data_IF_318939994358
#
_entry.id   IF_318939994358
#
_cell.length_a   1.000
_cell.length_b   1.000
_cell.length_c   1.000
_cell.angle_alpha   90.00
_cell.angle_beta   90.00
_cell.angle_gamma   90.00
#
_symmetry.space_group_name_H-M   'P 1'
#
loop_
_entity.id
_entity.type
_entity.pdbx_description
1 polymer ?
#
# COMPACT_ATOMS: atom_id res chain seq x y z
N UNK A 1 50.52 30.36 16.32
CA UNK A 1 48.88 30.40 16.05
C UNK A 1 48.24 29.70 16.78
N UNK A 2 47.66 30.15 17.67
CA UNK A 2 46.62 29.19 18.36
C UNK A 2 45.62 29.43 18.30
N UNK A 3 44.46 28.34 17.90
CA UNK A 3 43.16 28.61 17.05
C UNK A 3 42.06 28.49 18.57
N UNK A 4 41.86 30.03 18.98
CA UNK A 4 40.81 29.93 20.03
C UNK A 4 39.20 29.57 20.13
N UNK A 5 39.29 28.41 20.27
CA UNK A 5 37.63 27.85 19.84
C UNK A 5 36.82 28.30 20.40
N UNK A 6 35.90 29.30 20.48
CA UNK A 6 35.30 29.75 21.18
C UNK A 6 33.43 29.06 21.23
N UNK A 7 33.56 28.05 22.33
CA UNK A 7 33.21 27.23 22.97
C UNK A 7 31.76 27.68 23.95
N UNK A 8 30.83 28.21 23.05
CA UNK A 8 29.46 28.85 23.37
C UNK A 8 28.70 27.57 23.13
N UNK A 9 28.40 26.42 24.50
CA UNK A 9 27.61 25.57 24.08
C UNK A 9 25.91 26.25 24.50
N UNK A 10 25.25 25.75 23.57
CA UNK A 10 24.19 25.67 23.57
C UNK A 10 23.88 25.87 24.79
N UNK A 11 22.50 26.79 25.39
CA UNK A 11 22.41 26.49 27.19
C UNK A 11 21.40 25.69 27.29
N UNK A 12 21.34 24.81 28.22
CA UNK A 12 20.56 23.19 28.38
C UNK A 12 19.13 23.61 28.26
N UNK A 13 18.63 24.76 27.59
CA UNK A 13 17.26 25.53 27.56
C UNK A 13 16.69 25.09 26.32
N UNK A 14 17.95 25.25 25.62
CA UNK A 14 17.85 24.73 23.92
C UNK A 14 17.50 23.31 23.70
N UNK A 15 18.85 22.47 24.74
CA UNK A 15 18.34 20.68 24.19
C UNK A 15 16.99 20.86 24.69
N UNK A 16 17.06 21.21 25.79
CA UNK A 16 15.15 20.73 26.25
C UNK A 16 14.32 21.45 25.05
N UNK A 17 14.57 22.28 24.29
CA UNK A 17 13.03 22.58 23.35
C UNK A 17 13.52 21.52 22.01
N UNK A 18 14.74 21.14 21.91
CA UNK A 18 14.60 19.87 20.79
C UNK A 18 14.14 18.89 20.89
N UNK A 19 14.16 18.00 22.38
CA UNK A 19 13.55 17.21 22.86
C UNK A 19 11.92 17.54 22.50
N UNK A 20 11.16 18.68 23.33
CA UNK A 20 9.76 18.66 23.02
C UNK A 20 9.35 19.13 21.89
N UNK A 21 10.22 19.27 20.94
CA UNK A 21 9.73 19.31 18.97
C UNK A 21 10.12 18.08 19.09
N UNK A 22 10.89 17.04 18.91
CA UNK A 22 10.77 15.52 19.14
C UNK A 22 9.63 14.38 19.14
N UNK A 23 9.26 15.37 20.65
CA UNK A 23 7.50 14.66 21.12
C UNK A 23 6.64 15.22 20.60
N UNK A 24 6.94 16.37 19.75
CA UNK A 24 5.48 16.43 19.32
C UNK A 24 5.15 16.28 17.43
N UNK A 25 6.51 15.82 17.03
CA UNK A 25 6.94 14.56 16.03
C UNK A 25 6.15 13.51 16.08
N UNK A 26 6.63 12.43 17.10
CA UNK A 26 6.20 11.17 17.88
C UNK A 26 4.36 11.22 17.82
N UNK A 27 3.97 12.23 18.52
CA UNK A 27 2.53 12.37 18.21
C UNK A 27 1.42 12.67 17.43
N UNK A 28 2.60 13.38 16.12
CA UNK A 28 1.81 13.44 14.82
C UNK A 28 2.17 12.26 14.53
N UNK A 29 3.10 11.56 13.97
CA UNK A 29 3.58 10.68 13.49
C UNK A 29 2.38 9.24 14.15
N UNK A 30 1.91 9.62 15.26
CA UNK A 30 1.41 8.25 16.11
C UNK A 30 -0.52 8.48 15.44
N UNK A 31 -0.79 9.61 15.22
CA UNK A 31 -2.04 10.42 14.93
C UNK A 31 -2.17 9.93 13.80
N UNK A 32 -1.13 9.73 12.70
CA UNK A 32 -1.63 10.06 11.28
C UNK A 32 -1.80 8.06 11.10
N UNK A 33 -1.25 7.26 12.01
CA UNK A 33 -1.08 5.97 11.46
C UNK A 33 -2.18 5.42 12.31
N UNK A 34 -2.57 6.28 13.47
CA UNK A 34 -4.35 6.24 13.68
C UNK A 34 -5.69 6.16 12.67
N UNK A 35 -5.16 7.65 11.71
CA UNK A 35 -5.79 7.63 10.94
C UNK A 35 -6.00 6.69 9.98
N UNK A 36 -4.82 6.00 9.29
CA UNK A 36 -4.31 5.18 8.22
C UNK A 36 -4.70 3.57 8.36
N UNK A 37 -5.86 3.65 10.11
CA UNK A 37 -6.07 2.02 10.47
C UNK A 37 -8.08 2.40 10.21
N UNK A 38 -8.35 3.31 9.87
CA UNK A 38 -9.58 3.57 9.61
C UNK A 38 -10.55 3.77 8.72
N UNK A 39 -10.25 2.77 7.25
CA UNK A 39 -10.40 2.85 5.92
C UNK A 39 -10.16 1.60 5.28
N UNK A 40 -10.19 0.79 6.87
CA UNK A 40 -10.60 -0.45 6.28
C UNK A 40 -12.27 -0.70 7.27
N UNK A 41 -13.14 -0.64 5.52
CA UNK A 41 -14.75 -0.82 6.33
C UNK A 41 -14.54 -2.13 6.40
N UNK A 42 -14.88 -2.05 7.77
CA UNK A 42 -15.53 -3.79 8.54
C UNK A 42 -17.03 -3.65 8.87
N UNK A 43 -17.63 -4.73 8.32
CA UNK A 43 -18.58 -5.28 8.77
C UNK A 43 -18.74 -6.53 8.64
N UNK A 44 -18.46 -7.33 9.25
CA UNK A 44 -18.13 -9.09 9.48
C UNK A 44 -18.58 -9.16 10.99
N UNK A 45 -20.22 -9.44 10.71
CA UNK A 45 -20.41 -10.38 11.63
C UNK A 45 -19.57 -11.98 11.05
N UNK A 46 -19.24 -12.49 12.29
CA UNK A 46 -18.47 -13.90 12.04
C UNK A 46 -18.82 -15.00 13.43
N UNK A 47 -19.95 -15.48 12.48
CA UNK A 47 -20.14 -16.79 13.88
C UNK A 47 -19.02 -17.78 13.42
N UNK A 48 -18.58 -17.81 14.67
CA UNK A 48 -17.30 -18.82 15.01
C UNK A 48 -17.70 -20.12 15.04
N UNK A 49 -18.22 -20.93 14.07
CA UNK A 49 -17.69 -22.59 14.25
C UNK A 49 -17.52 -22.98 12.64
N UNK A 50 -15.86 -23.47 12.67
CA UNK A 50 -15.40 -24.00 11.73
C UNK A 50 -13.87 -23.43 11.45
N UNK A 51 -12.86 -23.96 12.07
CA UNK A 51 -11.11 -23.85 11.54
C UNK A 51 -11.00 -24.29 10.01
N UNK A 52 -11.42 -24.18 8.84
CA UNK A 52 -10.58 -24.54 7.94
C UNK A 52 -9.73 -22.90 7.83
N UNK A 53 -8.95 -23.55 7.54
CA UNK A 53 -7.83 -22.59 6.83
C UNK A 53 -8.36 -21.81 5.99
N UNK A 54 -9.36 -20.90 6.27
CA UNK A 54 -9.50 -20.37 4.70
C UNK A 54 -9.05 -19.49 4.51
N UNK A 55 -7.84 -19.64 3.36
CA UNK A 55 -6.78 -18.12 2.91
C UNK A 55 -7.53 -16.96 2.04
N UNK A 56 -6.95 -16.02 2.68
CA UNK A 56 -7.37 -14.55 2.64
C UNK A 56 -7.21 -14.49 1.13
N UNK A 57 -6.97 -14.44 0.15
CA UNK A 57 -6.22 -14.64 -1.49
C UNK A 57 -7.00 -12.97 -1.93
N UNK A 58 -8.12 -12.85 -0.95
CA UNK A 58 -8.64 -11.37 -0.97
C UNK A 58 -7.50 -10.03 -0.60
N UNK A 59 -6.57 -10.22 0.46
CA UNK A 59 -5.31 -9.48 0.61
C UNK A 59 -4.38 -9.27 -0.58
N UNK A 60 -3.90 -10.56 -1.52
CA UNK A 60 -3.31 -10.37 -2.44
C UNK A 60 -4.43 -9.82 -3.45
N UNK A 61 -5.16 -10.01 -3.78
CA UNK A 61 -6.22 -9.05 -5.04
C UNK A 61 -6.18 -7.76 -4.75
N UNK A 62 -6.24 -7.14 -3.26
CA UNK A 62 -5.78 -5.55 -2.33
C UNK A 62 -4.58 -5.17 -3.03
N UNK A 63 -3.68 -5.94 -2.82
CA UNK A 63 -1.91 -5.67 -3.09
C UNK A 63 -1.52 -5.36 -4.46
N UNK A 64 -2.45 -6.24 -5.36
CA UNK A 64 -2.20 -5.77 -6.80
C UNK A 64 -3.10 -4.84 -6.96
N UNK A 65 -4.48 -4.53 -6.60
CA UNK A 65 -5.53 -3.61 -6.70
C UNK A 65 -4.79 -1.98 -6.79
N UNK A 66 -3.96 -2.04 -5.11
CA UNK A 66 -3.32 -0.61 -4.71
C UNK A 66 -1.76 -0.59 -5.47
N UNK A 67 -1.04 -1.42 -5.78
CA UNK A 67 -0.16 -1.21 -6.91
C UNK A 67 -0.97 -0.96 -8.20
N UNK A 68 -1.80 -0.94 -8.99
CA UNK A 68 -2.18 -0.25 -9.99
C UNK A 68 -2.83 0.85 -9.81
N UNK A 69 -3.57 1.80 -8.54
CA UNK A 69 -3.85 2.56 -8.28
C UNK A 69 -3.04 3.98 -8.62
N UNK A 70 -1.53 3.38 -7.85
CA UNK A 70 -0.24 3.57 -7.45
C UNK A 70 0.54 3.92 -9.13
N UNK A 71 0.51 2.93 -9.92
CA UNK A 71 0.88 2.84 -11.06
C UNK A 71 0.28 4.20 -12.22
N UNK A 72 -1.37 4.00 -11.92
CA UNK A 72 -2.21 4.93 -12.89
C UNK A 72 -1.53 7.25 -12.34
N UNK A 73 -1.30 6.63 -10.82
CA UNK A 73 -1.27 8.13 -10.65
C UNK A 73 0.68 8.35 -10.83
N UNK A 74 1.47 7.11 -11.00
CA UNK A 74 2.54 7.54 -11.05
C UNK A 74 2.94 8.34 -12.82
N UNK A 75 2.25 7.24 -13.31
CA UNK A 75 2.52 7.68 -15.02
C UNK A 75 1.45 8.73 -15.24
N UNK A 76 0.57 9.53 -14.63
CA UNK A 76 -0.61 10.23 -15.02
C UNK A 76 -1.26 9.77 -16.47
N UNK A 77 -1.51 8.35 -16.13
CA UNK A 77 -2.52 7.58 -17.21
C UNK A 77 -3.60 7.89 -17.28
N UNK A 78 -3.88 8.27 -18.76
CA UNK A 78 -5.74 9.18 -19.14
C UNK A 78 -6.09 8.03 -19.87
N UNK A 79 -7.25 7.61 -19.17
CA UNK A 79 -7.88 6.45 -19.92
C UNK A 79 -8.97 7.20 -20.14
N UNK A 80 -9.72 6.54 -21.49
CA UNK A 80 -10.87 7.56 -22.31
C UNK A 80 -12.14 6.74 -21.73
N UNK A 81 -13.26 6.86 -21.98
CA UNK A 81 -14.58 6.51 -21.37
C UNK A 81 -14.89 5.47 -21.88
N UNK A 82 -14.71 4.45 -21.46
CA UNK A 82 -15.56 3.11 -22.24
C UNK A 82 -13.81 2.27 -22.45
N UNK A 83 -12.81 2.84 -22.42
CA UNK A 83 -11.20 2.23 -22.89
C UNK A 83 -11.05 1.08 -21.71
N UNK A 84 -10.66 0.02 -21.82
CA UNK A 84 -9.82 -0.61 -20.78
C UNK A 84 -8.61 -0.73 -21.06
N UNK A 85 -7.87 -1.11 -20.02
CA UNK A 85 -6.70 -0.82 -19.74
C UNK A 85 -6.33 -2.15 -18.83
N UNK A 86 -4.90 -2.91 -19.47
CA UNK A 86 -4.76 -4.37 -18.58
C UNK A 86 -3.51 -3.79 -17.94
N UNK A 87 -3.28 -3.78 -16.59
CA UNK A 87 -1.99 -3.85 -16.16
C UNK A 87 -1.62 -5.02 -15.54
N UNK A 88 -0.53 -5.58 -15.70
CA UNK A 88 0.05 -6.73 -15.26
C UNK A 88 1.06 -6.49 -13.99
N UNK A 89 0.81 -7.69 -13.35
CA UNK A 89 1.72 -7.58 -11.97
C UNK A 89 3.44 -7.16 -12.41
N UNK A 90 3.70 -8.46 -13.99
CA UNK A 90 5.16 -8.15 -14.19
C UNK A 90 5.70 -6.43 -14.30
N UNK A 91 4.65 -5.79 -14.92
CA UNK A 91 4.93 -4.76 -15.06
C UNK A 91 4.87 -3.38 -13.88
N UNK A 92 4.12 -3.98 -13.17
CA UNK A 92 4.30 -3.54 -11.79
C UNK A 92 5.15 -3.48 -10.91
N UNK A 93 5.61 -5.00 -11.04
CA UNK A 93 6.97 -5.37 -10.50
C UNK A 93 8.39 -4.65 -11.25
N UNK A 94 8.42 -4.73 -12.09
CA UNK A 94 9.42 -3.90 -12.86
C UNK A 94 9.55 -2.59 -12.76
N UNK A 95 8.54 -1.75 -12.66
CA UNK A 95 8.72 -0.61 -12.20
C UNK A 95 8.44 -0.53 -10.36
N UNK A 96 9.22 -1.28 -9.69
CA UNK A 96 9.56 -1.18 -8.24
C UNK A 96 8.23 -0.87 -7.40
N UNK A 97 6.89 -0.40 -8.14
CA UNK A 97 5.48 -0.41 -6.97
C UNK A 97 5.12 -1.38 -6.48
N UNK A 98 5.26 -2.78 -6.51
CA UNK A 98 4.86 -3.89 -5.96
C UNK A 98 6.25 -4.93 -5.83
N UNK A 99 6.21 -5.17 -4.81
CA UNK A 99 7.50 -6.49 -4.33
C UNK A 99 6.72 -7.91 -5.00
N UNK A 100 6.25 -8.41 -4.06
CA UNK A 100 6.14 -10.02 -4.25
C UNK A 100 4.47 -10.20 -4.39
N UNK A 101 4.29 -11.11 -5.30
CA UNK A 101 2.71 -11.44 -5.37
C UNK A 101 3.12 -13.22 -5.23
N UNK A 102 3.23 -13.73 -3.54
CA UNK A 102 3.22 -14.74 -3.42
C UNK A 102 2.41 -15.35 -2.21
N UNK A 103 2.06 -16.41 -2.54
CA UNK A 103 1.19 -17.05 -1.41
C UNK A 103 2.24 -18.48 -0.66
N UNK A 104 1.71 -18.64 0.26
CA UNK A 104 2.47 -19.47 1.24
C UNK A 104 3.36 -20.61 0.71
N UNK A 105 2.88 -21.14 -0.50
CA UNK A 105 2.79 -22.25 -1.18
C UNK A 105 4.43 -22.11 -2.66
N UNK A 106 3.98 -20.69 -3.35
CA UNK A 106 5.00 -20.21 -4.15
C UNK A 106 3.95 -18.51 -4.96
N UNK A 107 4.86 -18.84 -6.19
CA UNK A 107 4.87 -17.18 -6.61
C UNK A 107 3.08 -16.84 -7.27
N UNK A 108 2.64 -16.08 -7.25
CA UNK A 108 0.98 -15.87 -7.92
C UNK A 108 1.24 -14.86 -8.98
N UNK A 109 0.40 -15.26 -10.15
CA UNK A 109 0.56 -14.18 -11.30
C UNK A 109 -0.57 -12.94 -11.12
N UNK A 110 -0.63 -12.06 -11.80
CA UNK A 110 -2.02 -11.21 -11.70
C UNK A 110 -1.96 -10.39 -13.10
N UNK A 111 -3.02 -9.33 -12.92
CA UNK A 111 -3.50 -8.14 -13.88
C UNK A 111 -4.59 -7.40 -13.36
N UNK A 112 -4.60 -6.26 -13.42
CA UNK A 112 -5.74 -5.70 -12.88
C UNK A 112 -5.89 -4.74 -14.13
N UNK A 113 -7.42 -4.95 -14.71
CA UNK A 113 -8.29 -4.27 -15.43
C UNK A 113 -9.08 -3.10 -15.03
N UNK A 114 -8.22 -2.14 -15.61
CA UNK A 114 -8.63 -0.38 -15.34
C UNK A 114 -9.96 0.04 -16.42
N UNK A 115 -11.06 0.44 -16.00
CA UNK A 115 -11.97 0.46 -16.62
C UNK A 115 -12.82 1.98 -16.20
N UNK A 116 -12.66 3.15 -17.26
CA UNK A 116 -13.03 4.33 -17.13
C UNK A 116 -14.57 4.84 -17.58
N UNK A 117 -15.57 5.11 -16.42
CA UNK A 117 -16.89 4.92 -16.95
C UNK A 117 -17.22 6.39 -16.51
N UNK A 118 -15.85 6.98 -17.03
CA UNK A 118 -16.83 8.81 -17.49
C UNK A 118 -16.78 9.62 -16.16
N UNK A 119 -16.57 8.88 -14.87
CA UNK A 119 -16.69 9.54 -13.61
C UNK A 119 -15.38 8.89 -12.83
N UNK A 120 -15.24 7.66 -12.22
CA UNK A 120 -13.83 7.20 -11.98
C UNK A 120 -13.44 5.77 -12.75
N UNK A 121 -12.48 5.62 -12.26
CA UNK A 121 -11.89 4.01 -12.77
C UNK A 121 -12.20 3.40 -11.99
N UNK A 122 -12.42 2.23 -12.33
CA UNK A 122 -12.89 0.54 -12.14
C UNK A 122 -11.76 0.26 -12.00
N UNK A 123 -10.88 -0.98 -10.88
CA UNK A 123 -9.88 -1.61 -10.62
C UNK A 123 -10.32 -3.04 -10.38
N UNK A 124 -10.46 -3.84 -11.33
CA UNK A 124 -11.01 -5.08 -10.91
C UNK A 124 -9.44 -6.31 -10.92
N UNK A 125 -8.34 -6.31 -9.96
CA UNK A 125 -7.94 -7.28 -9.97
C UNK A 125 -8.07 -8.87 -10.22
N UNK A 126 -7.15 -9.81 -10.97
CA UNK A 126 -7.15 -10.94 -11.33
C UNK A 126 -6.02 -11.33 -10.76
N UNK A 127 -5.78 -12.49 -10.06
CA UNK A 127 -5.08 -13.27 -9.89
C UNK A 127 -4.70 -14.67 -9.70
N UNK A 128 -3.53 -15.36 -9.76
CA UNK A 128 -3.72 -16.74 -9.93
C UNK A 128 -2.44 -17.12 -9.37
N UNK A 129 -2.43 -18.15 -8.87
CA UNK A 129 -1.41 -19.05 -7.61
C UNK A 129 -1.38 -20.61 -7.78
N UNK A 130 0.22 -20.87 -8.06
CA UNK A 130 -0.10 -21.93 -8.78
C UNK A 130 -0.83 -23.04 -7.63
N UNK A 131 -1.67 -24.13 -8.76
CA UNK A 131 -2.68 -24.72 -8.02
C UNK A 131 -3.66 -24.80 -6.48
N UNK A 132 -3.87 -23.39 -6.33
CA UNK A 132 -4.77 -23.20 -5.48
C UNK A 132 -5.83 -22.34 -5.69
N UNK A 133 -5.23 -21.28 -6.70
CA UNK A 133 -6.61 -19.70 -6.39
C UNK A 133 -6.37 -19.58 -7.78
N UNK A 134 -7.39 -19.17 -8.57
CA UNK A 134 -7.86 -18.26 -9.68
C UNK A 134 -8.99 -17.68 -9.46
N UNK A 135 -8.69 -16.13 -9.65
CA UNK A 135 -10.14 -15.23 -9.65
C UNK A 135 -10.73 -15.76 -11.09
N UNK A 136 -12.43 -15.70 -10.41
CA UNK A 136 -13.20 -15.51 -11.70
C UNK A 136 -13.11 -14.94 -12.55
N UNK A 137 -12.54 -15.03 -14.10
CA UNK A 137 -12.44 -14.50 -15.10
C UNK A 137 -10.98 -14.47 -15.70
N UNK A 138 -10.30 -14.61 -14.80
CA UNK A 138 -8.65 -14.55 -15.27
C UNK A 138 -8.58 -15.98 -16.35
#
# INVERSE_FOLDING_TARGET
MQYKLNNKGWGMSVFIAFIVIFIIFLIISSVISYRMDLNHGNNLNVDINNSVTSYDYTSLEIKLKNAAVSYVKQKDLKINNGETITVTYEELFNMHIINNLKDNVGTCEGYVKLIYNGTSITYSPYIKCVGRYQTNGY
#
